data_IF_727883666352
#
_entry.id   IF_727883666352
#
_cell.length_a   1.000
_cell.length_b   1.000
_cell.length_c   1.000
_cell.angle_alpha   90.00
_cell.angle_beta   90.00
_cell.angle_gamma   90.00
#
_symmetry.space_group_name_H-M   'P 1'
#
loop_
_entity.id
_entity.type
_entity.pdbx_description
1 polymer ?
#
# COMPACT_ATOMS: atom_id res chain seq x y z
N UNK A 1 -28.01 1.73 40.25
CA UNK A 1 -27.47 1.05 39.29
C UNK A 1 -27.03 -0.78 39.18
N UNK A 2 -27.50 -1.10 38.70
CA UNK A 2 -27.87 -2.68 39.24
C UNK A 2 -27.30 -2.89 37.83
N UNK A 3 -26.32 -3.60 37.87
CA UNK A 3 -25.65 -4.76 36.74
C UNK A 3 -26.55 -5.78 36.44
N UNK A 4 -27.14 -5.81 35.64
CA UNK A 4 -28.14 -7.15 35.07
C UNK A 4 -27.33 -7.40 33.97
N UNK A 5 -26.11 -8.27 34.51
CA UNK A 5 -24.93 -9.19 33.25
C UNK A 5 -25.78 -10.38 33.86
N UNK A 6 -27.08 -10.48 33.03
CA UNK A 6 -27.19 -11.84 32.36
C UNK A 6 -26.53 -12.64 31.47
N UNK A 7 -26.30 -13.86 31.97
CA UNK A 7 -25.39 -14.50 30.57
C UNK A 7 -25.87 -15.26 29.75
N UNK A 8 -26.74 -14.77 29.21
CA UNK A 8 -27.55 -14.66 28.13
C UNK A 8 -27.32 -13.45 27.18
N UNK A 9 -27.36 -12.02 27.38
CA UNK A 9 -27.06 -10.88 27.25
C UNK A 9 -25.24 -10.51 26.46
N UNK A 10 -24.59 -11.73 27.44
CA UNK A 10 -22.76 -11.94 27.27
C UNK A 10 -23.12 -12.88 26.02
N UNK A 11 -23.64 -14.01 26.04
CA UNK A 11 -23.52 -14.96 24.70
C UNK A 11 -24.02 -14.36 23.73
N UNK A 12 -24.66 -13.56 23.53
CA UNK A 12 -25.56 -12.86 21.92
C UNK A 12 -24.44 -12.14 21.89
N UNK A 13 -23.71 -11.22 22.58
CA UNK A 13 -22.45 -10.13 22.65
C UNK A 13 -21.68 -11.08 21.47
N UNK A 14 -21.19 -12.31 21.82
CA UNK A 14 -19.94 -12.70 21.92
C UNK A 14 -20.57 -13.61 20.23
N UNK A 15 -21.99 -14.01 19.86
CA UNK A 15 -22.14 -14.60 18.59
C UNK A 15 -22.51 -13.41 17.87
N UNK A 16 -22.40 -12.39 18.20
CA UNK A 16 -22.38 -11.43 16.83
C UNK A 16 -21.09 -10.67 16.73
N UNK A 17 -19.89 -10.58 17.75
CA UNK A 17 -18.56 -10.64 17.46
C UNK A 17 -17.81 -11.46 16.77
N UNK A 18 -18.35 -13.05 16.85
CA UNK A 18 -17.94 -13.87 15.93
C UNK A 18 -18.71 -13.74 14.62
N UNK A 19 -19.86 -13.77 14.35
CA UNK A 19 -19.91 -13.48 13.04
C UNK A 19 -19.52 -12.16 12.23
N UNK A 20 -19.03 -11.50 12.73
CA UNK A 20 -18.27 -10.10 12.23
C UNK A 20 -17.19 -10.62 11.90
N UNK A 21 -16.67 -11.07 12.97
CA UNK A 21 -15.10 -11.67 12.57
C UNK A 21 -14.74 -12.54 11.35
N UNK A 22 -15.68 -13.52 11.95
CA UNK A 22 -16.14 -14.77 10.05
C UNK A 22 -16.33 -14.38 8.98
N UNK A 23 -17.28 -13.09 8.96
CA UNK A 23 -17.16 -11.83 8.23
C UNK A 23 -16.25 -11.56 7.30
N UNK A 24 -15.44 -10.75 7.88
CA UNK A 24 -14.28 -10.33 7.76
C UNK A 24 -13.21 -11.24 7.11
N UNK A 25 -13.12 -12.59 7.69
CA UNK A 25 -12.33 -13.48 7.50
C UNK A 25 -12.51 -14.28 5.91
N UNK A 26 -14.31 -14.57 5.75
CA UNK A 26 -14.50 -15.26 4.34
C UNK A 26 -14.27 -13.76 3.62
N UNK A 27 -14.34 -12.69 3.72
CA UNK A 27 -13.95 -11.69 2.56
C UNK A 27 -12.27 -11.62 2.18
N UNK A 28 -11.38 -11.79 3.21
CA UNK A 28 -9.93 -11.93 3.24
C UNK A 28 -10.18 -13.27 2.41
N UNK A 29 -10.54 -14.50 2.50
CA UNK A 29 -10.30 -15.49 1.68
C UNK A 29 -10.96 -15.01 0.40
N UNK A 30 -11.90 -14.73 0.14
CA UNK A 30 -12.25 -14.07 -1.06
C UNK A 30 -11.57 -13.01 -1.97
N UNK A 31 -10.98 -12.48 -1.05
CA UNK A 31 -9.94 -11.40 -1.92
C UNK A 31 -8.66 -12.19 -2.18
N UNK A 32 -8.16 -12.99 -1.28
CA UNK A 32 -6.84 -13.76 -1.66
C UNK A 32 -7.36 -14.59 -3.07
N UNK A 33 -8.52 -15.07 -3.13
CA UNK A 33 -9.24 -16.19 -4.25
C UNK A 33 -9.20 -15.64 -5.45
N UNK A 34 -9.10 -14.05 -5.45
CA UNK A 34 -8.95 -13.26 -6.69
C UNK A 34 -7.84 -12.53 -7.10
N UNK A 35 -7.32 -12.97 -6.21
CA UNK A 35 -5.70 -12.45 -6.63
C UNK A 35 -4.99 -13.10 -7.68
N UNK A 36 -4.96 -14.43 -8.31
CA UNK A 36 -4.63 -14.76 -9.71
C UNK A 36 -5.46 -14.61 -10.09
N UNK A 37 -6.82 -14.39 -10.74
CA UNK A 37 -7.74 -13.66 -11.87
C UNK A 37 -6.47 -12.10 -12.47
N UNK A 38 -6.91 -11.15 -11.10
CA UNK A 38 -6.42 -10.06 -11.34
C UNK A 38 -4.83 -9.95 -11.67
N UNK A 39 -3.87 -10.86 -11.03
CA UNK A 39 -2.43 -10.44 -11.65
C UNK A 39 -2.70 -10.97 -13.29
N UNK A 40 -3.61 -11.96 -13.81
CA UNK A 40 -3.84 -12.36 -15.02
C UNK A 40 -4.10 -11.23 -15.39
N UNK A 41 -5.36 -9.90 -14.98
CA UNK A 41 -5.59 -9.45 -16.00
C UNK A 41 -4.89 -7.78 -15.69
N UNK A 42 -4.30 -7.39 -14.98
CA UNK A 42 -3.42 -6.53 -14.86
C UNK A 42 -2.00 -6.27 -14.91
N UNK A 43 -1.45 -7.98 -14.51
CA UNK A 43 0.10 -7.64 -14.66
C UNK A 43 0.91 -8.31 -15.93
N UNK A 44 -0.25 -9.20 -16.08
CA UNK A 44 -0.18 -10.25 -17.44
C UNK A 44 -0.46 -9.46 -19.20
N UNK A 45 0.57 -9.82 -20.29
CA UNK A 45 0.37 -8.81 -21.41
C UNK A 45 -1.20 -9.52 -21.66
N UNK A 46 -2.04 -8.05 -22.66
CA UNK A 46 -1.75 -7.00 -22.39
C UNK A 46 -2.30 -5.82 -21.21
N UNK A 47 -2.48 -6.23 -20.07
CA UNK A 47 -2.77 -5.81 -19.02
C UNK A 47 -1.51 -4.42 -18.04
N UNK A 48 -0.62 -4.85 -18.67
CA UNK A 48 0.85 -4.48 -17.91
C UNK A 48 0.75 -3.91 -18.82
N UNK A 49 1.07 -3.71 -19.93
CA UNK A 49 1.10 -2.21 -21.57
C UNK A 49 0.15 -1.48 -20.81
N UNK A 50 -1.28 -1.64 -21.23
CA UNK A 50 -2.70 -0.40 -20.37
C UNK A 50 -2.14 0.20 -19.17
N UNK A 51 -1.53 -0.77 -18.41
CA UNK A 51 -1.18 0.42 -17.00
C UNK A 51 0.09 1.10 -17.27
N UNK A 52 1.05 0.28 -17.75
CA UNK A 52 2.41 1.01 -17.67
C UNK A 52 2.49 1.79 -18.78
N UNK A 53 1.44 2.53 -19.64
CA UNK A 53 1.20 3.64 -20.86
C UNK A 53 0.65 4.86 -20.06
N UNK A 54 0.23 4.76 -18.89
CA UNK A 54 -0.07 5.71 -18.20
C UNK A 54 0.89 5.93 -17.42
N UNK A 55 2.71 6.17 -17.95
CA UNK A 55 3.47 6.44 -17.43
C UNK A 55 3.78 7.66 -17.87
N UNK A 56 3.38 7.57 -19.78
CA UNK A 56 4.49 8.29 -20.91
C UNK A 56 3.64 10.05 -20.41
N UNK A 57 4.64 10.80 -20.54
CA UNK A 57 4.85 11.91 -20.67
C UNK A 57 5.88 12.38 -19.42
N UNK A 58 5.27 13.50 -18.70
CA UNK A 58 5.86 14.28 -17.38
C UNK A 58 5.83 13.24 -16.73
N UNK A 59 5.31 11.93 -16.50
CA UNK A 59 5.27 11.18 -15.08
C UNK A 59 6.15 10.10 -15.57
N UNK A 60 6.99 10.19 -16.68
CA UNK A 60 8.56 9.19 -17.21
C UNK A 60 9.39 10.00 -15.75
N UNK A 61 9.10 11.43 -15.40
CA UNK A 61 10.33 12.18 -14.77
C UNK A 61 10.30 11.99 -13.46
N UNK A 62 9.03 11.70 -12.68
CA UNK A 62 8.58 11.44 -11.45
C UNK A 62 9.57 10.10 -10.77
N UNK A 63 9.90 9.17 -11.33
CA UNK A 63 10.42 7.81 -11.19
C UNK A 63 11.89 8.16 -11.51
N UNK A 64 12.41 8.95 -11.75
CA UNK A 64 13.57 9.21 -11.64
C UNK A 64 13.99 10.55 -10.38
N UNK A 65 12.84 11.10 -10.50
CA UNK A 65 13.30 12.13 -9.03
C UNK A 65 12.72 11.85 -8.13
N UNK A 66 11.74 10.63 -7.68
CA UNK A 66 11.53 9.79 -6.75
C UNK A 66 12.80 9.40 -6.51
N UNK A 67 13.46 8.36 -6.97
CA UNK A 67 14.68 7.63 -7.15
C UNK A 67 15.71 8.14 -6.12
N UNK A 68 16.08 10.09 -7.09
CA UNK A 68 16.66 10.63 -5.98
C UNK A 68 16.57 11.17 -4.99
N UNK A 69 15.12 11.44 -4.69
CA UNK A 69 14.25 11.42 -3.21
C UNK A 69 14.73 10.68 -2.34
N UNK A 70 14.41 9.45 -2.50
CA UNK A 70 14.18 8.66 -1.18
C UNK A 70 15.54 8.61 -0.57
N UNK A 71 16.99 8.79 -1.07
CA UNK A 71 18.29 8.80 0.45
C UNK A 71 17.95 10.06 0.70
N UNK A 72 18.04 10.83 -0.10
CA UNK A 72 17.72 12.39 0.80
C UNK A 72 16.53 12.42 1.42
N UNK A 73 15.42 11.78 1.43
CA UNK A 73 14.51 11.63 2.29
C UNK A 73 14.27 10.75 3.50
N UNK A 74 14.97 9.79 3.24
CA UNK A 74 16.01 8.66 4.48
C UNK A 74 16.63 9.33 5.29
N UNK A 75 17.56 10.10 4.73
CA UNK A 75 18.88 10.72 5.51
C UNK A 75 18.19 12.65 6.32
N UNK A 76 16.73 13.02 5.94
CA UNK A 76 16.52 13.74 6.59
C UNK A 76 15.54 13.21 7.65
N UNK A 77 14.83 12.20 7.63
CA UNK A 77 13.87 11.42 8.45
C UNK A 77 14.55 10.34 9.42
N UNK A 78 16.23 10.09 9.18
CA UNK A 78 17.16 9.93 10.45
C UNK A 78 17.56 11.12 10.73
N UNK A 79 17.80 12.34 10.46
CA UNK A 79 18.06 13.38 11.30
C UNK A 79 17.36 13.95 11.74
N UNK A 80 16.01 14.00 11.75
CA UNK A 80 14.35 14.62 12.11
C UNK A 80 14.64 13.55 13.72
N UNK A 81 14.73 12.36 13.10
CA UNK A 81 14.50 11.30 14.20
C UNK A 81 15.50 11.09 15.66
N UNK A 82 16.71 11.56 14.88
CA UNK A 82 17.84 12.05 15.72
C UNK A 82 17.24 13.34 17.03
N UNK A 83 16.72 14.27 16.21
CA UNK A 83 16.32 15.48 16.78
C UNK A 83 15.05 15.36 17.70
N UNK A 84 14.13 14.36 17.47
CA UNK A 84 13.17 13.84 18.21
C UNK A 84 13.42 13.21 20.09
N UNK A 85 14.89 12.24 19.10
CA UNK A 85 15.57 11.67 20.39
C UNK A 85 16.20 13.08 21.36
N UNK A 86 16.76 13.65 20.97
CA UNK A 86 17.03 15.00 21.77
C UNK A 86 16.09 15.64 22.26
N UNK A 87 14.70 15.61 21.67
CA UNK A 87 13.85 16.26 22.84
C UNK A 87 12.97 17.33 22.10
N UNK A 88 13.50 17.47 20.47
CA UNK A 88 12.54 18.55 19.71
C UNK A 88 11.73 17.84 19.43
N UNK A 89 10.45 18.56 20.12
CA UNK A 89 9.18 17.73 19.49
C UNK A 89 8.62 18.30 18.48
N UNK A 90 9.11 19.72 17.71
CA UNK A 90 9.06 19.85 16.26
C UNK A 90 9.32 19.47 15.18
N UNK A 91 10.17 18.30 15.43
CA UNK A 91 11.11 17.30 14.57
C UNK A 91 9.99 16.41 14.03
N UNK A 92 8.93 15.59 14.92
CA UNK A 92 7.97 15.18 14.79
C UNK A 92 6.79 15.49 13.23
N UNK A 93 6.41 17.34 13.79
CA UNK A 93 5.80 18.02 12.84
C UNK A 93 6.25 17.78 11.24
N UNK A 94 7.72 18.18 11.30
CA UNK A 94 8.42 18.48 10.04
C UNK A 94 8.53 17.02 9.37
N UNK A 95 8.59 15.85 10.05
CA UNK A 95 8.57 14.81 9.42
C UNK A 95 7.71 14.19 9.06
N UNK A 96 6.47 14.56 9.02
CA UNK A 96 5.11 14.12 8.73
C UNK A 96 4.83 14.97 7.68
N UNK A 97 5.38 16.16 7.40
CA UNK A 97 5.21 17.01 6.67
C UNK A 97 5.97 16.72 5.54
N UNK A 98 6.87 16.30 5.40
CA UNK A 98 8.30 15.96 4.13
C UNK A 98 7.54 14.64 3.68
N UNK A 99 7.01 15.08 2.53
CA UNK A 99 6.55 13.96 0.95
C UNK A 99 7.51 12.83 1.06
N UNK A 100 6.94 11.57 0.96
CA UNK A 100 7.78 10.52 0.72
C UNK A 100 8.53 10.13 -0.59
N UNK A 101 7.73 10.83 -1.77
CA UNK A 101 7.80 10.87 -3.17
C UNK A 101 6.91 11.64 -3.89
N UNK A 102 7.02 11.46 -5.26
CA UNK A 102 5.96 12.04 -5.97
C UNK A 102 4.92 10.88 -6.32
N UNK A 103 3.92 11.22 -6.47
CA UNK A 103 2.91 10.07 -6.83
C UNK A 103 2.82 9.91 -8.03
N UNK A 104 3.18 8.42 -8.99
CA UNK A 104 3.37 8.41 -10.31
C UNK A 104 1.48 7.87 -10.74
N UNK A 105 1.28 8.49 -11.72
CA UNK A 105 -0.09 7.90 -12.29
C UNK A 105 -0.19 6.24 -12.30
N UNK A 106 0.69 6.00 -12.54
CA UNK A 106 1.03 4.20 -12.73
C UNK A 106 0.64 3.53 -11.15
N UNK A 107 1.15 4.46 -10.40
CA UNK A 107 0.86 4.23 -8.73
C UNK A 107 -0.66 4.22 -8.32
N UNK A 108 -0.99 5.71 -8.48
CA UNK A 108 -2.52 5.94 -8.48
C UNK A 108 -3.73 5.17 -9.26
N UNK A 109 -3.57 4.40 -10.46
CA UNK A 109 -4.14 3.78 -11.14
C UNK A 109 -3.90 2.50 -10.78
N UNK A 110 -2.94 1.43 -10.17
CA UNK A 110 -2.95 0.45 -9.68
C UNK A 110 -3.88 0.46 -8.17
N UNK A 111 -3.08 1.36 -7.13
CA UNK A 111 -3.77 1.44 -5.88
C UNK A 111 -5.62 1.66 -6.47
N UNK A 112 -5.85 2.55 -7.54
CA UNK A 112 -7.42 2.80 -7.42
C UNK A 112 -7.94 1.13 -8.16
N UNK A 113 -7.29 0.65 -8.69
CA UNK A 113 -7.62 -0.95 -9.34
C UNK A 113 -7.70 -1.72 -8.16
N UNK A 114 -6.55 -1.72 -6.91
CA UNK A 114 -6.67 -2.99 -6.11
C UNK A 114 -8.07 -2.45 -4.96
N UNK A 115 -8.22 -1.36 -4.66
CA UNK A 115 -9.52 -0.99 -4.01
C UNK A 115 -10.86 -1.45 -4.74
N UNK A 116 -10.93 -1.13 -6.22
CA UNK A 116 -12.05 -1.24 -6.62
C UNK A 116 -12.18 -2.90 -7.00
N UNK A 117 -11.26 -3.80 -7.77
CA UNK A 117 -11.27 -4.68 -7.84
C UNK A 117 -10.50 -6.24 -6.94
N UNK A 118 -9.97 -5.75 -6.14
CA UNK A 118 -9.25 -6.38 -4.99
C UNK A 118 -9.86 -6.52 -3.51
N UNK A 119 -10.23 -5.13 -3.02
CA UNK A 119 -10.81 -4.89 -1.83
C UNK A 119 -12.13 -4.43 -2.04
N UNK A 120 -13.02 -5.00 -2.49
CA UNK A 120 -14.76 -4.40 -2.71
C UNK A 120 -15.38 -3.98 -1.66
N UNK A 121 -15.83 -3.33 -1.24
CA UNK A 121 -16.26 -2.97 0.11
C UNK A 121 -18.09 -3.21 0.19
N UNK A 122 -18.30 -3.61 -0.79
CA UNK A 122 -19.48 -3.89 -1.23
C UNK A 122 -19.88 -5.63 -0.78
N UNK A 123 -18.42 -6.13 -1.18
CA UNK A 123 -17.80 -7.78 -0.92
C UNK A 123 -17.88 -7.71 0.47
N UNK A 124 -17.04 -6.86 1.53
CA UNK A 124 -17.21 -7.15 3.08
C UNK A 124 -18.71 -6.72 3.29
N UNK A 125 -19.20 -6.06 3.24
CA UNK A 125 -20.60 -5.73 3.66
C UNK A 125 -20.96 -7.28 3.64
N UNK A 126 -21.35 -8.05 2.68
CA UNK A 126 -22.26 -9.15 1.72
C UNK A 126 -21.49 -10.32 2.77
N UNK A 127 -20.30 -10.27 2.97
CA UNK A 127 -19.28 -11.85 3.66
C UNK A 127 -20.26 -11.03 5.37
N UNK A 128 -19.75 -10.27 5.52
CA UNK A 128 -20.86 -9.90 6.78
C UNK A 128 -21.91 -10.18 7.41
N UNK A 129 -22.86 -9.91 6.15
CA UNK A 129 -24.36 -10.04 5.96
C UNK A 129 -24.50 -11.70 6.13
N UNK A 130 -23.88 -12.61 5.48
CA UNK A 130 -23.63 -13.95 5.72
C UNK A 130 -23.77 -14.76 6.98
N UNK A 131 -22.70 -13.88 7.82
CA UNK A 131 -22.98 -14.40 9.03
C UNK A 131 -23.85 -13.84 10.39
N UNK A 132 -24.74 -12.50 9.97
CA UNK A 132 -25.15 -11.82 11.28
C UNK A 132 -27.11 -11.77 10.05
N UNK A 133 -27.20 -12.42 9.24
CA UNK A 133 -28.33 -12.86 8.70
C UNK A 133 -29.11 -13.98 9.33
N UNK A 134 -28.71 -15.75 9.47
CA UNK A 134 -28.33 -15.98 9.97
C UNK A 134 -29.31 -16.43 11.78
N UNK A 135 -28.75 -15.41 12.42
CA UNK A 135 -28.67 -14.88 14.00
C UNK A 135 -29.89 -14.22 14.04
N UNK A 136 -30.07 -12.61 12.91
CA UNK A 136 -31.35 -12.43 12.61
C UNK A 136 -32.77 -13.26 12.18
N UNK A 137 -32.13 -14.28 11.68
CA UNK A 137 -33.57 -14.82 10.96
C UNK A 137 -34.10 -16.22 12.12
N UNK A 138 -33.10 -16.42 12.96
CA UNK A 138 -33.18 -17.11 13.86
C UNK A 138 -34.18 -16.87 15.48
N UNK A 139 -33.34 -15.30 15.33
CA UNK A 139 -34.53 -14.39 16.51
C UNK A 139 -35.67 -14.27 15.83
N UNK A 140 -36.05 -13.85 14.58
CA UNK A 140 -37.19 -13.57 14.01
C UNK A 140 -38.11 -14.58 13.97
N UNK A 141 -37.53 -16.10 13.84
CA UNK A 141 -38.25 -16.53 13.63
C UNK A 141 -39.00 -17.27 15.09
N UNK A 142 -37.92 -17.66 15.95
CA UNK A 142 -38.65 -17.82 17.51
C UNK A 142 -39.44 -16.68 17.65
N UNK A 143 -39.19 -15.29 17.34
CA UNK A 143 -40.58 -14.29 17.79
C UNK A 143 -42.08 -14.33 17.37
N UNK A 144 -41.89 -15.22 16.05
CA UNK A 144 -43.30 -14.93 15.24
C UNK A 144 -43.53 -13.90 14.67
N UNK A 145 -42.39 -12.92 13.96
CA UNK A 145 -42.44 -11.46 13.69
C UNK A 145 -43.32 -11.36 12.45
N UNK A 146 -44.33 -10.72 12.06
CA UNK A 146 -45.02 -10.85 10.72
C UNK A 146 -44.13 -10.31 9.65
N UNK A 147 -44.32 -10.57 8.56
CA UNK A 147 -43.07 -10.71 7.22
C UNK A 147 -42.72 -8.91 7.00
N UNK A 148 -43.59 -8.14 6.85
CA UNK A 148 -43.17 -6.72 7.30
C UNK A 148 -42.22 -5.89 8.25
N UNK A 149 -42.61 -6.85 9.57
CA UNK A 149 -41.41 -5.93 10.81
C UNK A 149 -40.49 -6.87 10.53
N UNK A 150 -40.25 -7.90 9.72
CA UNK A 150 -39.24 -8.92 9.33
C UNK A 150 -37.88 -7.68 8.61
N UNK A 151 -38.57 -7.37 7.76
CA UNK A 151 -38.23 -6.34 6.72
C UNK A 151 -37.48 -5.10 7.29
N UNK A 152 -38.00 -4.69 7.96
CA UNK A 152 -37.49 -3.37 9.01
C UNK A 152 -36.43 -3.84 9.87
N UNK A 153 -36.23 -4.75 10.09
CA UNK A 153 -35.26 -5.36 10.97
C UNK A 153 -34.04 -5.95 10.67
N UNK A 154 -34.18 -6.33 9.17
CA UNK A 154 -32.80 -6.44 8.55
C UNK A 154 -32.78 -5.05 7.83
N UNK A 155 -33.84 -4.39 7.42
CA UNK A 155 -33.18 -2.82 6.85
C UNK A 155 -32.36 -2.10 8.30
N UNK A 156 -32.61 -2.50 9.37
CA UNK A 156 -32.36 -1.59 10.33
C UNK A 156 -31.00 -2.33 11.04
N UNK A 157 -30.53 -3.56 10.88
CA UNK A 157 -29.30 -4.47 10.53
C UNK A 157 -28.29 -3.64 9.60
N UNK A 158 -28.89 -3.80 8.44
CA UNK A 158 -28.26 -3.66 7.72
C UNK A 158 -27.26 -2.24 7.32
N UNK A 159 -28.63 -0.98 7.96
CA UNK A 159 -27.72 0.28 8.14
C UNK A 159 -26.77 0.38 9.73
N UNK A 160 -26.93 -0.42 10.39
CA UNK A 160 -26.27 -0.34 11.76
C UNK A 160 -24.36 -1.08 11.32
N UNK A 161 -24.98 -2.22 10.18
CA UNK A 161 -23.38 -2.99 9.68
C UNK A 161 -22.93 -2.01 8.74
N UNK A 162 -23.76 -1.04 7.82
CA UNK A 162 -23.10 -0.41 7.66
C UNK A 162 -22.27 0.93 7.59
N UNK A 163 -23.19 1.73 9.07
CA UNK A 163 -22.99 2.79 9.82
C UNK A 163 -21.01 2.04 10.67
N UNK A 164 -21.32 1.27 11.02
CA UNK A 164 -20.22 0.39 11.19
C UNK A 164 -18.58 0.18 10.83
N UNK A 165 -19.13 -0.41 9.57
CA UNK A 165 -18.27 -0.90 8.43
C UNK A 165 -17.48 0.14 7.57
N UNK A 166 -18.18 1.45 7.61
CA UNK A 166 -18.01 2.75 7.43
C UNK A 166 -17.28 3.35 8.01
N UNK A 167 -17.25 3.11 9.54
CA UNK A 167 -16.20 3.70 10.74
C UNK A 167 -15.17 3.16 10.69
N UNK A 168 -15.19 1.88 10.57
CA UNK A 168 -13.97 0.67 10.20
C UNK A 168 -13.16 1.26 9.16
N UNK A 169 -14.03 1.24 7.56
CA UNK A 169 -13.26 1.21 6.44
C UNK A 169 -13.03 2.90 6.21
N UNK A 170 -13.45 4.40 7.15
CA UNK A 170 -13.41 5.78 6.91
C UNK A 170 -12.04 5.67 6.63
N UNK A 171 -10.77 4.67 6.83
CA UNK A 171 -9.56 4.64 6.63
C UNK A 171 -9.52 4.24 5.59
N UNK A 172 -10.20 4.75 4.32
CA UNK A 172 -9.54 4.66 3.22
C UNK A 172 -8.31 4.84 2.72
N UNK A 173 -7.36 6.14 3.80
CA UNK A 173 -6.41 6.15 3.38
C UNK A 173 -5.80 5.10 4.15
N UNK A 174 -5.54 4.22 4.84
CA UNK A 174 -5.31 3.11 5.75
C UNK A 174 -4.72 2.22 4.69
N UNK A 175 -5.61 2.14 4.05
CA UNK A 175 -5.10 0.71 2.61
C UNK A 175 -4.23 1.50 1.44
N UNK A 176 -4.65 2.73 1.43
CA UNK A 176 -3.97 3.56 0.45
C UNK A 176 -2.53 3.86 0.78
N UNK A 177 -2.19 4.04 2.16
CA UNK A 177 -0.99 4.09 2.86
C UNK A 177 -0.18 2.67 3.19
N UNK A 178 -0.73 1.95 3.35
CA UNK A 178 -0.12 0.48 3.63
C UNK A 178 0.12 0.31 2.02
N UNK A 179 -0.27 0.59 0.92
CA UNK A 179 -0.13 -0.01 -0.30
C UNK A 179 1.20 1.14 -0.74
N UNK A 180 0.80 2.53 -0.70
CA UNK A 180 1.76 3.25 -0.81
C UNK A 180 3.10 2.82 -0.18
N UNK A 181 2.87 2.51 1.15
CA UNK A 181 4.27 2.33 2.53
C UNK A 181 5.07 1.00 1.28
N UNK A 182 4.03 0.05 0.79
CA UNK A 182 4.94 -1.48 0.02
C UNK A 182 5.29 -0.81 -1.23
N UNK A 183 4.75 -0.17 -1.83
CA UNK A 183 4.97 0.51 -3.33
C UNK A 183 6.79 1.02 -2.84
N UNK A 184 6.75 2.40 -1.91
CA UNK A 184 7.62 2.99 -1.59
C UNK A 184 8.75 1.94 -1.28
N UNK A 185 8.70 1.18 -0.50
CA UNK A 185 9.85 0.30 0.14
C UNK A 185 9.97 -0.32 -0.82
N UNK A 186 9.18 -0.95 -1.96
CA UNK A 186 9.90 -1.68 -3.59
C UNK A 186 10.86 -0.84 -4.24
N UNK A 187 10.17 0.35 -4.61
CA UNK A 187 11.21 1.21 -5.36
C UNK A 187 11.96 1.62 -4.60
N UNK A 188 12.40 1.97 -3.85
CA UNK A 188 13.68 2.18 -2.26
C UNK A 188 14.51 0.63 -2.79
N UNK A 189 14.01 -0.62 -2.26
CA UNK A 189 14.73 -1.80 -2.18
C UNK A 189 15.35 -1.42 -3.74
N UNK A 190 14.57 -1.46 -4.87
CA UNK A 190 15.30 -1.59 -5.87
C UNK A 190 16.24 -0.41 -6.54
N UNK A 191 15.79 0.66 -5.78
CA UNK A 191 17.03 2.05 -6.17
C UNK A 191 17.97 1.39 -5.14
N UNK A 192 18.08 0.75 -3.99
CA UNK A 192 19.69 0.51 -3.07
C UNK A 192 20.48 -0.76 -3.84
N UNK A 193 19.29 -2.01 -4.88
CA UNK A 193 20.16 -3.05 -5.07
C UNK A 193 20.64 -2.56 -6.47
N UNK A 194 20.08 -1.99 -7.31
CA UNK A 194 20.55 -1.56 -8.40
C UNK A 194 21.55 -0.13 -9.32
N UNK A 195 21.45 0.85 -7.99
CA UNK A 195 21.65 1.80 -8.54
C UNK A 195 22.68 2.39 -7.38
N UNK A 196 22.93 2.03 -6.45
CA UNK A 196 23.82 2.84 -5.52
C UNK A 196 25.56 2.02 -6.06
N UNK A 197 25.58 0.83 -6.11
CA UNK A 197 26.93 0.16 -5.75
C UNK A 197 27.27 0.17 -7.18
N UNK A 198 26.57 -0.39 -8.28
CA UNK A 198 26.91 -0.02 -9.55
C UNK A 198 26.62 0.99 -10.61
N UNK A 199 25.45 1.89 -9.82
CA UNK A 199 25.54 2.89 -10.45
C UNK A 199 26.57 4.09 -10.51
N UNK A 200 26.91 4.20 -9.11
CA UNK A 200 28.23 5.32 -8.56
C UNK A 200 29.25 4.89 -9.23
N UNK A 201 29.83 3.68 -9.36
CA UNK A 201 31.00 2.80 -9.82
C UNK A 201 30.89 3.16 -11.33
N UNK A 202 29.80 2.71 -12.42
CA UNK A 202 29.46 3.51 -13.60
C UNK A 202 29.96 4.98 -13.91
N UNK A 203 29.25 5.79 -13.22
CA UNK A 203 29.63 7.25 -12.72
C UNK A 203 30.86 7.66 -12.51
N UNK A 204 31.93 7.06 -12.07
CA UNK A 204 33.10 7.27 -12.25
C UNK A 204 33.98 6.76 -12.81
N UNK A 205 33.79 5.59 -13.69
CA UNK A 205 34.37 5.32 -14.70
C UNK A 205 33.86 6.38 -16.03
N UNK A 206 32.54 6.59 -16.24
CA UNK A 206 32.37 7.82 -17.05
C UNK A 206 33.04 8.70 -16.32
N UNK A 207 32.86 9.47 -15.75
CA UNK A 207 33.87 10.36 -15.12
C UNK A 207 35.53 10.48 -15.62
N UNK A 208 35.80 9.42 -15.51
CA UNK A 208 37.82 9.36 -15.83
C UNK A 208 37.69 9.50 -17.35
N UNK A 209 36.62 8.52 -18.01
CA UNK A 209 36.58 8.37 -19.64
C UNK A 209 36.56 9.83 -20.30
N UNK A 210 35.33 10.38 -19.53
CA UNK A 210 35.34 12.01 -20.11
C UNK A 210 36.36 12.93 -19.75
N UNK A 211 36.75 12.91 -18.62
CA UNK A 211 38.24 13.90 -18.41
C UNK A 211 39.29 13.65 -19.25
N UNK A 212 39.63 12.36 -19.44
CA UNK A 212 40.87 11.64 -20.16
C UNK A 212 40.45 12.04 -21.32
N UNK A 213 39.09 11.73 -22.02
CA UNK A 213 38.61 12.39 -23.51
C UNK A 213 39.24 13.93 -23.58
N UNK A 214 38.15 14.76 -22.65
CA UNK A 214 38.70 16.36 -22.63
C UNK A 214 40.25 16.67 -22.86
N UNK A 215 41.15 15.95 -21.97
CA UNK A 215 42.60 16.64 -21.74
C UNK A 215 43.30 15.97 -22.82
N UNK A 216 43.07 14.67 -24.08
CA UNK A 216 43.47 14.50 -24.98
C UNK A 216 43.36 15.76 -25.77
N UNK A 217 41.48 16.12 -26.13
CA UNK A 217 41.30 17.47 -26.85
C UNK A 217 42.33 18.97 -26.84
N UNK A 218 42.78 19.12 -25.60
CA UNK A 218 43.31 20.66 -24.95
C UNK A 218 44.57 20.07 -24.63
N UNK A 219 45.50 18.85 -25.41
CA UNK A 219 46.77 18.70 -25.41
C UNK A 219 47.72 19.53 -26.05
N UNK A 220 48.34 20.23 -25.52
CA UNK A 220 49.40 21.09 -26.60
C UNK A 220 49.95 20.51 -27.77
N UNK A 221 50.61 19.08 -27.56
CA UNK A 221 50.91 18.40 -28.93
C UNK A 221 49.95 17.65 -29.63
N UNK A 222 48.99 18.10 -29.60
CA UNK A 222 47.67 17.90 -30.35
C UNK A 222 46.97 16.34 -30.05
N UNK A 223 46.13 15.85 -30.53
CA UNK A 223 45.33 14.77 -29.71
C UNK A 223 45.85 13.29 -29.56
N UNK A 224 46.72 13.16 -30.76
CA UNK A 224 47.14 11.72 -30.98
C UNK A 224 48.52 11.34 -29.90
N UNK A 225 49.68 12.62 -29.46
CA UNK A 225 50.43 12.88 -28.66
C UNK A 225 49.82 12.74 -27.52
N UNK A 226 48.88 13.18 -27.01
CA UNK A 226 47.85 13.56 -26.02
C UNK A 226 47.37 12.00 -25.18
N UNK A 227 46.77 11.24 -26.24
CA UNK A 227 46.82 10.39 -26.48
C UNK A 227 47.58 8.90 -25.86
N UNK A 228 48.60 9.06 -26.44
CA UNK A 228 49.77 8.48 -25.34
C UNK A 228 50.44 9.04 -24.54
N UNK A 229 49.74 10.26 -23.91
CA UNK A 229 50.52 10.91 -22.79
C UNK A 229 49.24 10.08 -22.00
N UNK A 230 48.21 10.63 -21.68
CA UNK A 230 47.20 10.08 -21.01
C UNK A 230 46.76 8.71 -21.00
N UNK A 231 47.40 7.56 -21.61
CA UNK A 231 47.49 6.33 -20.87
C UNK A 231 48.90 5.63 -20.18
N UNK A 232 49.40 6.41 -20.22
CA UNK A 232 50.48 6.38 -18.85
C UNK A 232 50.61 7.54 -17.87
N UNK A 233 49.63 8.50 -17.94
CA UNK A 233 49.37 9.34 -16.59
C UNK A 233 48.12 9.67 -16.81
N UNK A 234 46.75 8.76 -16.80
CA UNK A 234 45.60 9.12 -16.78
C UNK A 234 45.10 10.32 -15.82
N UNK A 235 44.35 11.11 -15.97
CA UNK A 235 44.04 12.03 -15.67
C UNK A 235 42.71 12.04 -14.58
N UNK A 236 42.97 12.35 -13.15
CA UNK A 236 41.61 12.29 -12.19
C UNK A 236 40.73 13.34 -12.49
N UNK A 237 39.16 12.51 -12.52
CA UNK A 237 38.24 13.45 -12.58
C UNK A 237 38.20 14.12 -11.22
N UNK A 238 37.95 15.23 -11.15
CA UNK A 238 37.63 15.71 -9.77
C UNK A 238 36.27 15.92 -9.24
N UNK A 239 35.99 16.09 -8.00
CA UNK A 239 35.03 15.42 -7.46
C UNK A 239 33.83 16.55 -8.02
N UNK A 240 33.82 17.51 -8.75
CA UNK A 240 32.71 18.13 -9.64
C UNK A 240 31.78 17.44 -10.77
N UNK A 241 33.16 16.71 -11.34
CA UNK A 241 33.36 16.10 -12.71
C UNK A 241 32.31 14.45 -12.36
N UNK A 242 32.80 14.02 -11.22
CA UNK A 242 32.24 12.63 -10.73
C UNK A 242 30.89 12.99 -10.57
N UNK A 243 30.40 13.85 -9.89
CA UNK A 243 28.86 14.06 -9.51
C UNK A 243 28.14 14.66 -11.20
N UNK A 244 28.83 15.60 -11.37
CA UNK A 244 27.99 15.28 -13.23
C UNK A 244 28.01 14.17 -13.96
N UNK A 245 28.76 13.35 -13.67
CA UNK A 245 28.80 11.80 -14.46
C UNK A 245 28.18 11.08 -13.76
N UNK A 246 28.04 11.01 -12.60
CA UNK A 246 27.05 10.03 -11.51
C UNK A 246 25.95 10.41 -11.92
N UNK A 247 25.28 11.64 -11.47
CA UNK A 247 23.85 12.04 -11.23
C UNK A 247 23.74 11.87 -13.46
N UNK A 248 24.21 11.81 -14.28
CA UNK A 248 23.68 12.06 -15.68
C UNK A 248 23.63 10.59 -16.11
N UNK A 249 24.07 9.41 -14.95
CA UNK A 249 24.28 7.74 -15.34
C UNK A 249 22.80 7.67 -14.66
N UNK A 250 22.79 8.22 -13.43
CA UNK A 250 21.51 7.60 -12.67
C UNK A 250 20.24 7.83 -13.42
N UNK A 251 20.23 9.35 -13.95
CA UNK A 251 18.76 10.01 -14.63
C UNK A 251 18.48 8.86 -15.93
N UNK A 252 20.03 8.75 -16.61
CA UNK A 252 19.62 7.67 -18.01
C UNK A 252 19.45 6.20 -17.31
N UNK A 253 19.74 5.86 -16.30
CA UNK A 253 19.82 4.29 -15.73
C UNK A 253 18.37 4.41 -15.42
N UNK A 254 17.85 5.20 -14.56
CA UNK A 254 16.15 5.47 -13.51
C UNK A 254 15.19 5.84 -15.07
N UNK A 255 15.57 6.26 -16.28
CA UNK A 255 14.33 6.16 -17.11
C UNK A 255 13.91 4.49 -18.15
N UNK A 256 15.80 4.06 -17.95
CA UNK A 256 15.58 2.47 -18.43
C UNK A 256 14.72 1.91 -17.26
N UNK A 257 15.34 1.85 -15.86
CA UNK A 257 14.47 1.34 -14.96
C UNK A 257 12.53 1.56 -14.86
N UNK A 258 12.72 2.56 -15.38
CA UNK A 258 11.27 2.84 -15.35
C UNK A 258 10.39 1.93 -16.93
N UNK A 259 11.19 1.84 -17.76
CA UNK A 259 10.48 1.23 -18.87
C UNK A 259 10.93 -0.65 -18.66
N UNK A 260 11.97 -1.15 -17.49
CA UNK A 260 12.49 -2.32 -16.96
C UNK A 260 11.12 -3.30 -17.14
N UNK A 261 10.23 -2.58 -16.08
CA UNK A 261 8.79 -2.56 -15.20
C UNK A 261 7.76 -3.82 -16.81
N UNK A 262 7.83 -2.79 -17.75
CA UNK A 262 7.02 -3.77 -19.09
C UNK A 262 7.46 -4.90 -19.27
N UNK A 263 9.09 -5.39 -19.40
CA UNK A 263 9.62 -6.55 -19.63
C UNK A 263 9.73 -7.26 -18.32
N UNK A 264 9.57 -6.65 -17.19
CA UNK A 264 10.47 -7.57 -15.34
C UNK A 264 8.83 -7.90 -15.30
N UNK A 265 7.54 -7.79 -15.42
CA UNK A 265 6.36 -7.51 -14.87
C UNK A 265 6.05 -8.82 -15.17
N UNK A 266 5.87 -8.95 -16.79
CA UNK A 266 5.91 -10.69 -16.97
C UNK A 266 6.53 -11.92 -16.19
N UNK A 267 7.76 -11.25 -16.19
CA UNK A 267 8.75 -12.20 -15.53
C UNK A 267 8.30 -12.44 -13.98
N UNK A 268 8.44 -11.12 -13.67
CA UNK A 268 7.73 -11.55 -12.16
C UNK A 268 6.25 -12.44 -11.56
N UNK A 269 5.53 -12.09 -12.64
CA UNK A 269 4.53 -12.77 -12.86
C UNK A 269 4.69 -14.33 -12.57
N UNK A 270 5.73 -14.66 -13.37
CA UNK A 270 5.94 -16.08 -13.71
C UNK A 270 6.89 -16.68 -12.35
N UNK A 271 7.32 -15.32 -12.00
CA UNK A 271 8.11 -16.18 -10.73
C UNK A 271 7.38 -16.43 -9.49
N UNK A 272 6.32 -15.70 -9.36
CA UNK A 272 4.77 -15.37 -8.15
C UNK A 272 5.19 -14.17 -7.53
N UNK A 273 6.37 -13.66 -7.96
CA UNK A 273 6.31 -12.55 -7.14
C UNK A 273 4.99 -11.46 -6.77
N UNK A 274 4.18 -11.02 -7.63
CA UNK A 274 2.95 -10.55 -7.42
C UNK A 274 1.94 -11.20 -6.61
N UNK A 275 2.25 -12.34 -6.98
CA UNK A 275 0.89 -13.05 -5.97
C UNK A 275 1.81 -13.45 -4.24
N UNK A 276 2.84 -13.33 -4.28
CA UNK A 276 3.53 -13.02 -2.98
C UNK A 276 3.41 -11.97 -1.98
N UNK A 277 3.30 -10.94 -3.21
CA UNK A 277 2.89 -9.34 -2.45
C UNK A 277 1.40 -9.14 -2.01
N UNK A 278 0.91 -9.73 -3.03
CA UNK A 278 -0.81 -9.03 -2.82
C UNK A 278 -1.07 -9.88 -1.66
N UNK A 279 -0.91 -11.38 -1.77
CA UNK A 279 -1.22 -11.97 -0.26
C UNK A 279 -0.35 -10.82 0.86
N UNK A 280 0.67 -10.91 0.89
CA UNK A 280 1.29 -9.88 2.36
C UNK A 280 0.56 -8.58 2.30
N UNK A 281 -0.14 -7.93 1.11
CA UNK A 281 -0.91 -6.67 1.68
C UNK A 281 -2.18 -7.23 2.25
N UNK A 282 -2.88 -8.35 1.50
CA UNK A 282 -4.24 -8.99 2.37
C UNK A 282 -4.20 -9.37 3.25
N UNK A 283 -2.68 -10.09 3.68
CA UNK A 283 -2.63 -10.25 5.04
C UNK A 283 -2.30 -9.26 6.18
N UNK A 284 -1.65 -8.43 5.77
CA UNK A 284 -1.85 -7.18 6.72
C UNK A 284 -2.92 -6.25 6.56
N UNK A 285 -3.75 -6.54 5.86
CA UNK A 285 -5.12 -5.42 6.19
C UNK A 285 -5.98 -6.37 6.70
N UNK A 286 -6.39 -7.54 6.67
CA UNK A 286 -6.92 -8.78 7.75
C UNK A 286 -6.48 -8.36 8.71
N UNK A 287 -4.89 -8.35 9.37
CA UNK A 287 -4.05 -8.52 10.39
C UNK A 287 -4.88 -6.95 10.91
N UNK A 288 -4.88 -6.02 10.72
CA UNK A 288 -5.02 -4.48 10.93
C UNK A 288 -6.15 -4.33 11.04
N UNK A 289 -7.47 -5.14 10.46
CA UNK A 289 -8.60 -4.93 10.89
C UNK A 289 -9.44 -6.11 12.01
N UNK A 290 -8.83 -7.03 11.65
CA UNK A 290 -8.91 -8.14 13.17
C UNK A 290 -8.77 -7.04 13.87
N UNK A 291 -7.21 -6.65 14.41
CA UNK A 291 -6.49 -6.01 15.28
C UNK A 291 -7.78 -4.63 15.92
N UNK A 292 -7.86 -3.96 15.03
CA UNK A 292 -8.90 -2.84 15.18
C UNK A 292 -10.33 -3.20 15.60
N UNK A 293 -10.84 -4.08 14.76
CA UNK A 293 -12.10 -5.08 15.37
C UNK A 293 -11.49 -5.51 17.16
N UNK A 294 -10.59 -5.91 17.31
CA UNK A 294 -10.16 -6.74 19.09
C UNK A 294 -10.02 -5.43 20.03
N UNK A 295 -9.43 -4.39 19.68
CA UNK A 295 -8.95 -3.54 20.23
C UNK A 295 -9.97 -2.34 20.20
N UNK A 296 -10.71 -2.29 19.38
CA UNK A 296 -11.98 -1.31 18.72
C UNK A 296 -12.95 -1.55 19.11
N UNK A 297 -13.38 -2.93 19.80
CA UNK A 297 -14.69 -3.27 20.37
C UNK A 297 -15.48 -2.74 21.15
N UNK A 298 -14.04 -1.72 22.11
CA UNK A 298 -14.54 -0.54 23.02
C UNK A 298 -14.84 0.31 22.05
N UNK A 299 -14.98 0.42 20.67
CA UNK A 299 -15.84 1.52 19.58
C UNK A 299 -16.96 0.98 18.68
N UNK A 300 -16.79 -0.66 18.39
CA UNK A 300 -17.96 -1.01 18.08
C UNK A 300 -18.96 -1.83 19.01
N UNK A 301 -18.81 -1.70 20.44
CA UNK A 301 -19.54 -1.42 21.22
C UNK A 301 -20.91 -0.55 21.44
N UNK A 302 -21.32 0.72 20.41
CA UNK A 302 -22.06 1.52 20.41
C UNK A 302 -22.83 0.44 19.42
N UNK A 303 -22.50 0.22 18.39
CA UNK A 303 -23.15 -0.95 17.32
C UNK A 303 -23.79 -1.98 17.87
N UNK A 304 -22.65 -2.56 18.22
CA UNK A 304 -23.01 -3.78 18.97
C UNK A 304 -24.35 -4.04 19.84
N UNK A 305 -24.23 -3.04 20.60
CA UNK A 305 -25.58 -2.19 21.50
C UNK A 305 -26.45 -2.02 20.81
N UNK A 306 -26.31 -1.42 19.66
CA UNK A 306 -27.76 -1.22 18.78
C UNK A 306 -28.23 -2.29 18.07
N UNK A 307 -27.29 -3.06 17.80
CA UNK A 307 -27.40 -4.94 17.40
C UNK A 307 -28.65 -5.33 18.26
N UNK A 308 -27.86 -5.12 18.91
CA UNK A 308 -28.90 -6.06 20.95
C UNK A 308 -29.82 -5.23 20.70
N UNK A 309 -30.23 -3.98 20.97
CA UNK A 309 -31.08 -3.14 21.54
C UNK A 309 -32.48 -3.54 19.87
N UNK A 310 -31.89 -3.68 19.15
CA UNK A 310 -32.61 -3.70 17.81
C UNK A 310 -33.14 -5.44 18.39
N UNK A 311 -32.54 -6.58 18.68
CA UNK A 311 -33.04 -7.97 19.07
C UNK A 311 -33.59 -7.73 20.05
N UNK A 312 -33.39 -7.17 21.30
CA UNK A 312 -33.89 -7.14 22.76
C UNK A 312 -35.49 -6.62 22.05
N UNK A 313 -35.50 -5.16 21.38
CA UNK A 313 -36.85 -4.63 21.12
C UNK A 313 -37.80 -6.25 20.43
N UNK A 314 -37.06 -6.62 19.82
CA UNK A 314 -38.04 -7.83 18.74
C UNK A 314 -38.34 -8.94 19.68
N UNK A 315 -37.44 -9.02 20.72
CA UNK A 315 -37.62 -10.04 22.17
C UNK A 315 -38.84 -9.99 22.90
N UNK A 316 -38.48 -8.06 23.18
CA UNK A 316 -39.28 -8.13 24.26
C UNK A 316 -41.31 -7.97 23.40
N UNK A 317 -41.21 -8.01 22.65
CA UNK A 317 -42.39 -8.49 21.52
C UNK A 317 -42.74 -10.03 21.82
N UNK A 318 -41.95 -10.77 22.60
CA UNK A 318 -42.81 -12.29 22.61
C UNK A 318 -42.95 -12.19 24.49
N UNK A 319 -43.08 -11.09 25.25
CA UNK A 319 -42.83 -11.33 26.53
C UNK A 319 -44.43 -10.61 26.80
N UNK A 320 -45.35 -9.65 25.87
CA UNK A 320 -46.25 -9.43 25.60
C UNK A 320 -47.54 -10.47 24.98
#
# INVERSE_FOLDING_TARGET
MQQINSPALSKETAAIHHAIEAGIEDYFEQCRANIPLFIKKHFWVPGCWQTNRLAFGVDLLRAPINLLWAPIYLCLQLLLYCFTLAGWQGAKGVANWLPAGLTTKVQRNINALIQQELLDEAKLHSSIDKYLLPIAEQLASASELPSHKKQSLYRELNNIVDDALKQLMQSRTAAADISNTIFAAMVGAIAFKKFTPGGIGIGLVVAGVWVKLRAQQQFFLGETAGGWYYTMFPPQANTGENMVAIFSVMLVLSVIATFSGLVTDPLQVLLGVHKRRLNKLVTKLEHNLLRRSNAGFKTLDPYVARILDLFDTVKSHIAL
#
